data_IF_287267777128
#
_entry.id   IF_287267777128
#
_cell.length_a   1.000
_cell.length_b   1.000
_cell.length_c   1.000
_cell.angle_alpha   90.00
_cell.angle_beta   90.00
_cell.angle_gamma   90.00
#
_symmetry.space_group_name_H-M   'P 1'
#
loop_
_entity.id
_entity.type
_entity.pdbx_description
1 polymer ?
#
# COMPACT_ATOMS: atom_id res chain seq x y z
N UNK A 1 46.86 35.32 -52.31
CA UNK A 1 45.85 36.12 -52.26
C UNK A 1 44.90 34.62 -51.59
N UNK A 2 44.58 34.76 -50.61
CA UNK A 2 44.22 33.45 -49.78
C UNK A 2 42.64 33.97 -49.25
N UNK A 3 42.08 33.04 -49.94
CA UNK A 3 40.86 32.16 -49.13
C UNK A 3 40.51 30.56 -48.68
N UNK A 4 40.94 30.30 -47.57
CA UNK A 4 40.33 28.70 -46.85
C UNK A 4 39.37 29.26 -46.18
N UNK A 5 38.29 28.82 -46.90
CA UNK A 5 36.79 28.73 -46.11
C UNK A 5 36.69 27.61 -44.81
N UNK A 6 36.85 28.52 -43.85
CA UNK A 6 36.48 27.26 -42.43
C UNK A 6 34.96 27.33 -42.02
N UNK A 7 34.46 26.26 -42.44
CA UNK A 7 32.98 26.03 -42.28
C UNK A 7 32.80 25.44 -40.99
N UNK A 8 32.87 26.25 -39.92
CA UNK A 8 32.74 26.15 -38.42
C UNK A 8 31.47 25.36 -38.04
N UNK A 9 31.19 24.32 -38.11
CA UNK A 9 30.12 23.38 -37.39
C UNK A 9 30.19 23.66 -35.88
N UNK A 10 28.84 24.65 -35.64
CA UNK A 10 28.52 24.80 -34.00
C UNK A 10 27.62 23.65 -33.68
N UNK A 11 28.90 23.10 -32.86
CA UNK A 11 28.23 22.54 -31.71
C UNK A 11 27.27 22.46 -31.06
N UNK A 12 25.94 22.48 -31.27
CA UNK A 12 24.60 23.15 -30.76
C UNK A 12 24.48 22.08 -29.27
N UNK A 13 25.30 22.28 -28.16
CA UNK A 13 25.29 21.66 -26.82
C UNK A 13 23.88 21.89 -26.48
N UNK A 14 22.80 21.17 -27.14
CA UNK A 14 21.71 20.83 -26.22
C UNK A 14 22.30 20.36 -24.39
N UNK A 15 21.99 21.76 -23.62
CA UNK A 15 22.09 21.57 -22.44
C UNK A 15 21.14 20.65 -21.98
N UNK A 16 21.25 18.99 -21.57
CA UNK A 16 20.18 18.66 -20.87
C UNK A 16 20.07 18.86 -19.37
N UNK A 17 18.77 19.24 -19.42
CA UNK A 17 18.02 19.56 -18.07
C UNK A 17 18.53 17.90 -17.54
N UNK A 18 19.66 17.95 -16.72
CA UNK A 18 19.80 16.47 -16.36
C UNK A 18 18.44 16.44 -15.07
N UNK A 19 17.83 15.16 -15.77
CA UNK A 19 16.29 14.77 -14.75
C UNK A 19 16.95 13.66 -13.59
N UNK A 20 16.07 14.86 -12.49
CA UNK A 20 16.57 13.91 -11.13
C UNK A 20 15.78 12.66 -11.60
N UNK A 21 16.69 11.67 -10.81
CA UNK A 21 16.11 9.91 -11.07
C UNK A 21 14.85 10.30 -10.38
N UNK A 22 13.77 9.79 -11.09
CA UNK A 22 12.14 9.59 -10.80
C UNK A 22 12.06 8.98 -9.40
N UNK A 23 13.03 7.65 -8.94
CA UNK A 23 13.48 7.05 -8.31
C UNK A 23 13.19 7.71 -6.35
N UNK A 24 14.29 8.80 -6.46
CA UNK A 24 14.50 9.62 -5.20
C UNK A 24 13.14 10.15 -5.27
N UNK A 25 12.29 10.40 -5.97
CA UNK A 25 11.02 11.13 -5.35
C UNK A 25 9.84 9.49 -4.81
N UNK A 26 10.48 9.10 -5.69
CA UNK A 26 9.59 7.83 -5.15
C UNK A 26 9.30 6.80 -4.16
N UNK A 27 10.95 6.81 -3.73
CA UNK A 27 11.82 6.21 -2.47
C UNK A 27 11.63 6.96 -1.52
N UNK A 28 11.98 7.92 -2.10
CA UNK A 28 11.48 9.27 -0.67
C UNK A 28 9.91 9.23 0.11
N UNK A 29 8.71 8.80 -0.75
CA UNK A 29 7.60 8.81 -0.71
C UNK A 29 7.07 7.46 0.09
N UNK A 30 7.64 6.07 -0.65
CA UNK A 30 7.27 5.00 -0.19
C UNK A 30 7.80 4.97 0.99
N UNK A 31 8.95 5.69 1.52
CA UNK A 31 9.70 5.89 2.57
C UNK A 31 8.95 6.22 3.99
N UNK A 32 8.16 7.62 3.66
CA UNK A 32 7.55 7.71 4.16
C UNK A 32 5.78 7.30 4.95
N UNK A 33 5.34 6.89 3.38
CA UNK A 33 4.30 5.61 3.56
C UNK A 33 4.29 4.47 4.57
N UNK A 34 5.58 4.14 4.27
CA UNK A 34 5.87 2.79 5.38
C UNK A 34 5.82 2.88 6.68
N UNK A 35 6.51 4.37 7.04
CA UNK A 35 5.89 4.78 8.83
C UNK A 35 4.38 4.77 8.90
N UNK A 36 3.43 4.56 8.47
CA UNK A 36 2.24 4.72 8.66
C UNK A 36 1.45 3.50 8.26
N UNK A 37 2.49 2.79 7.70
CA UNK A 37 1.60 1.18 7.29
C UNK A 37 0.51 1.75 5.90
N UNK A 38 0.70 2.33 4.98
CA UNK A 38 0.06 2.29 4.05
C UNK A 38 0.72 2.10 2.81
N UNK A 39 0.33 1.34 1.52
CA UNK A 39 0.80 0.85 0.27
C UNK A 39 1.87 1.72 0.03
N UNK A 40 2.78 1.24 -1.39
CA UNK A 40 3.76 2.47 -1.69
C UNK A 40 2.74 2.46 -2.79
N UNK A 41 3.50 3.97 -3.69
CA UNK A 41 3.13 4.70 -4.70
C UNK A 41 3.61 4.14 -5.98
N UNK A 42 3.31 3.84 -7.04
CA UNK A 42 3.86 3.44 -8.12
C UNK A 42 4.58 4.73 -9.70
N UNK A 43 5.18 4.73 -10.13
CA UNK A 43 5.83 5.67 -11.13
C UNK A 43 4.50 6.37 -12.25
N UNK A 44 4.00 7.17 -12.66
CA UNK A 44 3.42 7.37 -13.14
C UNK A 44 3.84 8.48 -14.45
N UNK A 45 4.16 7.97 -15.80
CA UNK A 45 4.86 8.90 -16.28
C UNK A 45 3.70 9.40 -17.17
N UNK A 46 2.33 9.97 -17.02
CA UNK A 46 1.60 10.72 -17.79
C UNK A 46 1.28 11.78 -16.70
N UNK A 47 0.95 11.43 -15.08
CA UNK A 47 1.39 12.18 -14.06
C UNK A 47 3.03 13.72 -14.38
N UNK A 48 3.72 12.75 -14.28
CA UNK A 48 5.44 13.45 -14.44
C UNK A 48 5.09 14.00 -15.49
N UNK A 49 4.55 13.69 -17.05
CA UNK A 49 4.61 15.06 -18.19
C UNK A 49 3.75 16.04 -17.39
N UNK A 50 2.92 15.65 -17.00
CA UNK A 50 1.74 16.82 -16.25
C UNK A 50 2.15 17.96 -15.80
N UNK A 51 3.27 17.00 -14.77
CA UNK A 51 4.13 17.99 -13.68
C UNK A 51 4.98 18.94 -14.42
N UNK A 52 5.78 18.01 -15.34
CA UNK A 52 7.01 18.55 -16.08
C UNK A 52 6.20 20.00 -16.74
N UNK A 53 5.01 19.81 -17.26
CA UNK A 53 4.41 21.16 -18.16
C UNK A 53 4.24 22.06 -17.28
N UNK A 54 3.50 21.65 -16.08
CA UNK A 54 3.18 22.73 -14.74
C UNK A 54 4.28 23.61 -14.22
N UNK A 55 5.68 22.98 -14.15
CA UNK A 55 6.76 23.30 -13.70
C UNK A 55 7.27 24.31 -14.36
N UNK A 56 7.67 23.92 -15.77
CA UNK A 56 8.05 24.67 -16.77
C UNK A 56 6.94 26.53 -17.05
N UNK A 57 5.87 26.24 -16.72
CA UNK A 57 5.04 27.67 -16.54
C UNK A 57 5.65 28.33 -15.18
N UNK A 58 5.91 27.84 -13.97
CA UNK A 58 6.55 28.41 -13.08
C UNK A 58 8.02 29.22 -12.87
N UNK A 59 9.07 28.80 -14.05
CA UNK A 59 10.28 28.86 -14.42
C UNK A 59 10.38 30.80 -13.97
N UNK A 60 9.76 31.09 -14.43
CA UNK A 60 9.55 32.82 -14.18
C UNK A 60 9.57 33.31 -13.21
N UNK A 61 8.67 33.25 -12.49
CA UNK A 61 8.94 33.89 -10.85
C UNK A 61 8.66 32.70 -10.05
N UNK A 62 8.94 31.62 -10.07
CA UNK A 62 8.71 30.35 -8.76
C UNK A 62 7.94 30.31 -7.83
N UNK A 63 6.73 30.65 -8.02
CA UNK A 63 5.75 30.92 -7.35
C UNK A 63 5.01 29.47 -6.53
N UNK A 64 4.67 29.94 -5.76
CA UNK A 64 3.86 28.69 -4.79
C UNK A 64 2.47 28.49 -5.18
N UNK A 65 2.00 27.98 -6.44
CA UNK A 65 0.72 28.53 -6.83
C UNK A 65 0.29 27.09 -7.45
N UNK A 66 -0.87 26.36 -7.14
CA UNK A 66 -1.08 25.22 -7.46
C UNK A 66 -2.09 25.40 -9.19
N UNK A 67 -1.39 24.18 -9.80
CA UNK A 67 -2.24 23.93 -11.12
C UNK A 67 -3.82 23.88 -11.06
N UNK A 68 -4.55 24.00 -10.04
CA UNK A 68 -5.98 23.79 -9.91
C UNK A 68 -6.36 22.68 -10.72
N UNK A 69 -5.62 21.41 -11.36
CA UNK A 69 -5.55 20.53 -11.86
C UNK A 69 -6.93 19.34 -11.32
N UNK A 70 -7.06 18.08 -12.06
CA UNK A 70 -7.17 17.13 -11.35
C UNK A 70 -7.04 16.23 -10.81
N UNK A 71 -5.38 16.47 -10.10
CA UNK A 71 -4.49 15.95 -9.44
C UNK A 71 -4.73 15.60 -8.00
N UNK A 72 -3.98 15.09 -7.45
CA UNK A 72 -3.50 15.61 -5.74
C UNK A 72 -2.12 16.64 -6.36
N UNK A 73 -1.59 17.35 -5.23
CA UNK A 73 -0.53 18.02 -5.71
C UNK A 73 0.22 18.60 -4.67
N UNK A 74 1.52 19.11 -4.69
CA UNK A 74 2.25 19.19 -3.73
C UNK A 74 3.10 19.65 -4.26
N UNK A 75 3.88 21.37 -3.29
CA UNK A 75 4.79 22.06 -4.49
C UNK A 75 6.00 22.49 -3.22
N UNK A 76 6.83 22.77 -3.81
CA UNK A 76 8.53 23.16 -2.89
C UNK A 76 9.02 23.82 -4.07
N UNK A 77 9.64 24.70 -2.88
CA UNK A 77 10.30 25.71 -3.85
C UNK A 77 12.04 26.05 -2.92
N UNK A 78 13.01 26.14 -3.06
CA UNK A 78 13.66 26.41 -2.07
C UNK A 78 15.16 27.00 -3.21
N UNK A 79 15.70 28.20 -2.64
CA UNK A 79 17.16 28.89 -2.74
C UNK A 79 18.44 28.28 -2.01
N UNK A 80 19.63 27.96 -3.01
CA UNK A 80 19.81 27.98 -4.42
C UNK A 80 19.63 26.36 -4.74
N UNK A 81 19.47 25.57 -3.92
CA UNK A 81 19.22 24.25 -4.62
C UNK A 81 17.94 23.31 -3.70
N UNK A 82 17.38 22.39 -4.43
CA UNK A 82 16.71 22.04 -3.82
C UNK A 82 16.67 20.47 -4.41
N UNK A 83 16.42 19.40 -3.86
CA UNK A 83 16.74 17.39 -4.71
C UNK A 83 15.47 17.43 -4.32
N UNK A 84 14.64 16.25 -4.87
CA UNK A 84 13.85 14.99 -4.53
C UNK A 84 13.53 14.72 -3.06
N UNK A 85 14.43 14.18 -2.40
CA UNK A 85 14.65 14.03 -1.08
C UNK A 85 14.24 15.15 -0.10
N UNK A 86 14.65 16.30 -0.45
CA UNK A 86 14.90 16.99 0.57
C UNK A 86 13.39 17.89 0.31
N UNK A 87 12.58 17.87 -0.90
CA UNK A 87 11.44 18.38 -1.05
C UNK A 87 10.10 17.54 -0.66
N UNK A 88 10.22 16.08 -0.40
CA UNK A 88 9.47 14.81 -0.11
C UNK A 88 10.08 14.93 1.71
N UNK A 89 11.03 15.30 1.96
CA UNK A 89 11.64 15.65 3.27
C UNK A 89 10.69 16.84 4.13
N UNK A 90 10.46 17.38 3.34
CA UNK A 90 10.16 19.15 3.78
C UNK A 90 8.39 18.68 4.29
N UNK A 91 7.79 17.83 3.27
CA UNK A 91 6.34 17.35 3.04
C UNK A 91 6.36 16.61 4.04
N UNK A 92 6.82 15.74 4.51
CA UNK A 92 6.91 14.85 5.78
C UNK A 92 7.08 15.30 6.91
N UNK A 93 8.27 16.34 7.17
CA UNK A 93 8.07 16.77 8.28
C UNK A 93 7.00 17.40 8.90
N UNK A 94 5.83 18.41 8.41
CA UNK A 94 4.97 18.71 8.57
C UNK A 94 4.14 17.33 9.57
N UNK A 95 4.49 16.38 9.52
CA UNK A 95 3.76 15.19 10.44
C UNK A 95 3.85 15.43 12.03
N UNK A 96 4.86 16.50 12.30
CA UNK A 96 5.24 16.64 13.45
C UNK A 96 4.14 17.80 13.81
N UNK A 97 3.11 18.22 12.92
CA UNK A 97 2.04 19.42 13.52
C UNK A 97 0.59 18.83 13.03
N UNK A 98 0.74 17.86 12.91
CA UNK A 98 -0.52 16.80 12.27
C UNK A 98 -0.83 16.27 13.58
N UNK A 99 -2.13 16.26 13.38
CA UNK A 99 -2.77 15.45 15.00
C UNK A 99 -3.86 14.22 14.29
N UNK A 100 -3.79 13.17 14.60
CA UNK A 100 -4.04 12.05 13.44
C UNK A 100 -5.26 11.60 14.33
N UNK A 101 -5.83 11.87 15.46
CA UNK A 101 -7.10 11.36 15.93
C UNK A 101 -7.89 12.13 16.20
N UNK A 102 -7.57 13.64 15.75
CA UNK A 102 -7.80 14.74 15.52
C UNK A 102 -8.84 15.61 14.31
N UNK A 103 -7.92 14.61 13.27
CA UNK A 103 -7.54 14.72 11.62
C UNK A 103 -7.14 16.74 11.67
N UNK A 104 -6.68 16.93 12.84
CA UNK A 104 -6.45 18.60 12.63
C UNK A 104 -5.05 19.18 12.36
N UNK A 105 -4.64 20.26 11.62
CA UNK A 105 -3.30 20.73 11.75
C UNK A 105 -3.27 21.93 12.79
N UNK A 106 -1.64 21.71 13.73
CA UNK A 106 -1.88 22.84 14.46
C UNK A 106 -1.73 24.07 14.37
N UNK A 107 -2.34 24.82 14.92
CA UNK A 107 -2.70 26.17 14.83
C UNK A 107 -1.68 27.34 14.13
N UNK A 108 -2.29 27.64 12.44
CA UNK A 108 -1.05 28.51 11.85
C UNK A 108 0.03 27.62 11.46
N UNK A 109 0.02 26.30 10.82
CA UNK A 109 0.87 25.49 10.59
C UNK A 109 0.06 24.63 9.19
N UNK A 110 1.25 24.17 8.63
CA UNK A 110 0.39 23.40 7.48
C UNK A 110 0.99 21.51 7.59
N UNK A 111 -0.33 21.27 7.43
CA UNK A 111 0.07 19.48 6.94
C UNK A 111 -0.49 19.09 5.96
N UNK A 112 -1.17 19.80 5.23
CA UNK A 112 -1.72 19.19 3.49
C UNK A 112 -0.85 18.23 2.62
N UNK A 113 0.64 19.15 2.94
CA UNK A 113 1.55 18.32 1.71
C UNK A 113 1.86 16.70 2.22
N UNK A 114 1.94 16.66 4.02
CA UNK A 114 2.39 15.39 4.74
C UNK A 114 0.83 14.85 4.55
N UNK A 115 -0.28 14.96 4.53
CA UNK A 115 -1.36 13.71 4.41
C UNK A 115 -1.72 13.70 3.22
N UNK A 116 -1.47 14.28 1.79
CA UNK A 116 -0.78 13.90 0.68
C UNK A 116 0.03 12.89 0.52
N UNK A 117 1.07 13.13 0.75
CA UNK A 117 2.25 12.33 1.10
C UNK A 117 2.17 10.64 0.94
N UNK A 118 1.36 10.95 1.83
CA UNK A 118 0.57 9.49 3.24
C UNK A 118 -0.48 9.16 2.62
N UNK A 119 -1.30 10.05 1.73
CA UNK A 119 -2.78 9.44 1.19
C UNK A 119 -3.10 8.10 0.88
N UNK A 120 -3.27 7.19 1.80
CA UNK A 120 -3.76 5.86 1.45
C UNK A 120 -3.98 5.76 -0.01
N UNK A 121 -4.98 6.17 -0.45
CA UNK A 121 -5.65 5.83 -2.05
C UNK A 121 -5.65 6.60 -2.84
N UNK A 122 -4.33 7.33 -2.72
CA UNK A 122 -3.24 8.05 -3.66
C UNK A 122 -1.99 6.53 -4.17
N UNK A 123 -2.07 6.32 -5.08
CA UNK A 123 -1.58 4.91 -5.56
C UNK A 123 -0.22 4.93 -6.76
N UNK A 124 -0.55 5.92 -7.82
CA UNK A 124 0.39 7.27 -8.57
C UNK A 124 0.59 8.24 -8.23
N UNK A 125 2.35 8.28 -8.62
CA UNK A 125 2.76 9.63 -8.61
C UNK A 125 3.95 10.15 -9.94
N UNK A 126 3.38 11.03 -10.11
CA UNK A 126 4.85 11.68 -10.85
C UNK A 126 5.20 13.25 -10.26
N UNK A 127 6.39 13.30 -10.44
CA UNK A 127 7.13 14.53 -10.34
C UNK A 127 7.96 15.02 -11.23
N UNK A 128 7.93 16.56 -10.97
CA UNK A 128 9.39 17.56 -11.46
C UNK A 128 9.85 18.38 -11.21
N UNK A 129 10.82 18.61 -11.46
CA UNK A 129 11.83 19.70 -10.89
C UNK A 129 12.44 20.51 -12.09
N UNK A 130 12.08 22.03 -11.72
CA UNK A 130 12.74 23.23 -12.62
C UNK A 130 13.59 24.07 -12.09
N UNK A 131 14.70 24.81 -12.45
CA UNK A 131 15.39 25.72 -11.81
C UNK A 131 14.69 27.46 -12.81
N UNK A 132 14.26 28.07 -11.58
CA UNK A 132 13.56 29.34 -11.60
C UNK A 132 14.62 30.66 -12.35
N UNK A 133 13.88 31.45 -13.14
CA UNK A 133 15.23 32.55 -13.20
C UNK A 133 15.74 33.23 -12.45
N UNK A 134 15.08 33.57 -11.14
CA UNK A 134 15.57 33.68 -9.81
C UNK A 134 16.84 32.71 -9.30
N UNK A 135 17.27 31.60 -9.96
CA UNK A 135 18.08 30.70 -9.18
C UNK A 135 17.74 29.75 -8.58
N UNK A 136 16.51 29.97 -7.59
CA UNK A 136 15.45 28.81 -7.13
C UNK A 136 15.28 27.64 -7.74
N UNK A 137 15.17 26.48 -7.02
CA UNK A 137 15.15 25.45 -7.52
C UNK A 137 12.92 25.03 -7.04
N UNK A 138 12.23 24.73 -8.07
CA UNK A 138 10.89 24.68 -8.02
C UNK A 138 10.13 23.24 -7.97
N UNK A 139 9.69 22.35 -7.28
CA UNK A 139 9.64 21.09 -7.74
C UNK A 139 7.85 20.97 -7.50
N UNK A 140 7.31 19.87 -7.92
CA UNK A 140 5.78 19.68 -8.31
C UNK A 140 5.78 18.58 -8.00
N UNK A 141 4.84 17.61 -7.36
CA UNK A 141 4.67 15.84 -7.37
C UNK A 141 2.94 16.07 -7.64
N UNK A 142 2.69 15.79 -8.48
CA UNK A 142 0.84 14.99 -8.98
C UNK A 142 0.88 14.12 -8.57
N UNK A 143 -0.29 13.37 -7.67
CA UNK A 143 -0.83 12.24 -6.60
C UNK A 143 -2.00 11.37 -7.60
N UNK A 144 -2.47 10.51 -8.45
CA UNK A 144 -3.49 9.74 -8.32
C UNK A 144 -3.84 8.53 -7.51
N UNK A 145 -5.47 8.62 -7.37
CA UNK A 145 -6.26 9.28 -6.93
C UNK A 145 -5.77 10.66 -5.88
N UNK A 146 -6.15 11.83 -6.62
CA UNK A 146 -5.83 12.97 -5.20
C UNK A 146 -6.52 12.77 -3.55
N UNK A 147 -5.70 12.98 -3.11
CA UNK A 147 -5.54 13.18 -1.72
C UNK A 147 -6.55 14.77 -1.12
N UNK A 148 -6.58 14.32 0.47
CA UNK A 148 -6.85 15.79 0.96
C UNK A 148 -8.25 16.28 0.88
N UNK A 149 -9.09 14.90 0.88
CA UNK A 149 -10.59 15.10 1.17
C UNK A 149 -10.89 15.33 2.25
N UNK A 150 -11.88 16.74 2.39
CA UNK A 150 -12.35 17.30 3.36
C UNK A 150 -12.87 16.54 4.53
N UNK A 151 -12.55 16.68 5.62
CA UNK A 151 -13.26 15.61 6.68
C UNK A 151 -12.74 13.95 6.95
N UNK A 152 -11.76 13.79 5.69
CA UNK A 152 -11.32 12.20 5.52
C UNK A 152 -10.22 12.13 6.29
N UNK A 153 -9.72 11.40 6.81
CA UNK A 153 -8.38 11.07 7.22
C UNK A 153 -7.34 10.07 6.18
N UNK A 154 -5.63 10.78 6.12
CA UNK A 154 -5.46 10.42 5.33
C UNK A 154 -4.84 8.87 5.18
N UNK A 155 -4.43 8.49 6.05
CA UNK A 155 -4.36 6.84 6.19
C UNK A 155 -5.29 6.14 6.91
N UNK A 156 -6.90 7.06 6.91
CA UNK A 156 -7.85 6.15 7.57
C UNK A 156 -7.68 5.70 9.18
N UNK A 157 -8.66 6.13 9.86
CA UNK A 157 -9.29 5.74 11.23
C UNK A 157 -9.11 4.03 11.60
N UNK A 158 -8.62 3.51 12.59
CA UNK A 158 -8.95 1.83 12.66
C UNK A 158 -10.14 1.86 13.03
N UNK A 159 -11.25 2.65 12.80
CA UNK A 159 -12.49 2.78 13.22
C UNK A 159 -13.44 3.17 12.62
N UNK A 160 -13.69 3.32 11.60
CA UNK A 160 -14.81 3.74 10.76
C UNK A 160 -15.59 3.30 9.26
N UNK A 161 -14.60 2.52 8.82
CA UNK A 161 -15.23 1.67 8.00
C UNK A 161 -14.59 0.03 8.25
N UNK A 162 -15.50 -0.53 8.65
CA UNK A 162 -15.56 -2.09 9.05
C UNK A 162 -15.61 -2.27 10.48
N UNK A 163 -15.85 -3.04 11.04
CA UNK A 163 -15.23 -3.64 12.63
C UNK A 163 -14.17 -3.94 12.97
N UNK A 164 -12.98 -3.69 13.50
CA UNK A 164 -11.70 -3.98 13.25
C UNK A 164 -11.53 -5.35 13.39
N UNK A 165 -10.79 -5.71 12.56
CA UNK A 165 -10.29 -7.03 12.42
C UNK A 165 -9.83 -7.20 14.03
N UNK A 166 -10.30 -7.54 15.02
CA UNK A 166 -9.73 -7.44 16.24
C UNK A 166 -8.68 -7.84 16.92
N UNK A 167 -7.18 -6.99 17.22
CA UNK A 167 -6.34 -6.95 17.40
C UNK A 167 -6.06 -7.84 18.25
N UNK A 168 -7.09 -8.65 18.98
CA UNK A 168 -7.31 -9.94 19.20
C UNK A 168 -8.29 -10.71 18.62
N UNK A 169 -7.71 -11.84 17.59
CA UNK A 169 -8.83 -12.80 16.98
C UNK A 169 -9.23 -13.60 18.59
N UNK A 170 -9.89 -13.24 19.52
CA UNK A 170 -10.48 -14.35 20.46
C UNK A 170 -11.43 -15.20 19.69
N UNK A 171 -10.63 -15.96 18.89
CA UNK A 171 -11.05 -16.96 18.46
C UNK A 171 -12.15 -17.89 19.62
N UNK A 172 -13.49 -18.14 19.11
CA UNK A 172 -14.27 -18.57 20.12
C UNK A 172 -13.95 -19.17 20.58
N UNK A 173 -13.91 -19.27 21.97
CA UNK A 173 -13.22 -19.79 23.37
C UNK A 173 -13.29 -21.53 23.27
N UNK A 174 -13.21 -22.02 22.35
CA UNK A 174 -13.66 -23.34 22.10
C UNK A 174 -12.33 -23.60 21.20
N UNK A 175 -11.71 -22.80 20.69
CA UNK A 175 -10.39 -23.24 20.11
C UNK A 175 -9.33 -22.46 20.39
N UNK A 176 -9.02 -23.13 21.70
CA UNK A 176 -7.84 -23.00 21.99
C UNK A 176 -6.52 -24.17 21.76
N UNK A 177 -6.23 -23.96 20.44
CA UNK A 177 -5.11 -24.92 19.92
C UNK A 177 -4.09 -25.04 20.32
N UNK A 178 -3.56 -23.99 21.20
CA UNK A 178 -2.54 -23.75 21.51
C UNK A 178 -1.39 -22.91 20.85
N UNK A 179 -1.77 -22.32 19.29
CA UNK A 179 -0.90 -21.41 18.97
C UNK A 179 -1.80 -20.10 18.72
N UNK A 180 0.21 -19.23 18.60
CA UNK A 180 0.19 -18.12 18.97
C UNK A 180 -0.41 -16.83 18.07
N UNK A 181 -0.75 -16.15 18.25
CA UNK A 181 -1.85 -15.03 17.80
C UNK A 181 -0.29 -14.98 16.37
N UNK A 182 -1.27 -14.68 15.29
CA UNK A 182 -0.48 -14.42 14.55
C UNK A 182 -0.32 -12.38 14.10
N UNK A 183 0.80 -12.19 13.87
CA UNK A 183 0.98 -10.87 13.53
C UNK A 183 0.73 -10.23 11.71
N UNK A 184 0.11 -8.94 11.79
CA UNK A 184 -0.76 -8.67 10.44
C UNK A 184 0.83 -8.26 9.87
N UNK A 185 1.20 -8.21 9.04
CA UNK A 185 2.12 -8.43 7.74
C UNK A 185 1.52 -7.52 6.43
N UNK A 186 2.29 -5.78 6.05
CA UNK A 186 2.06 -5.55 5.31
C UNK A 186 2.44 -5.77 3.94
N UNK A 187 3.44 -6.23 4.04
CA UNK A 187 3.61 -6.74 2.49
C UNK A 187 3.43 -8.08 1.57
N UNK A 188 2.73 -8.96 2.68
CA UNK A 188 1.90 -9.90 2.71
C UNK A 188 0.60 -9.52 2.02
N UNK A 189 0.02 -8.26 3.01
CA UNK A 189 -1.16 -7.62 2.12
C UNK A 189 -1.61 -7.06 1.06
N UNK A 190 -0.01 -6.00 0.30
CA UNK A 190 0.03 -5.95 -0.12
C UNK A 190 0.12 -6.99 -1.44
N UNK A 191 0.75 -7.46 -0.92
CA UNK A 191 0.77 -9.63 -2.05
C UNK A 191 -1.07 -9.75 -2.21
N UNK A 192 -1.39 -9.92 -1.37
CA UNK A 192 -2.79 -10.54 -1.55
C UNK A 192 -3.45 -9.56 -1.85
N UNK A 193 -3.69 -8.10 -2.13
CA UNK A 193 -4.13 -6.82 -2.87
C UNK A 193 -3.61 -7.36 -4.41
N UNK A 194 -2.12 -7.23 -4.50
CA UNK A 194 -1.89 -7.75 -5.98
C UNK A 194 -2.90 -8.74 -6.89
N UNK A 195 -2.90 -9.75 -5.99
CA UNK A 195 -3.70 -11.08 -5.99
C UNK A 195 -5.31 -10.66 -6.30
N UNK A 196 -5.92 -10.12 -5.60
CA UNK A 196 -7.41 -9.83 -5.70
C UNK A 196 -8.01 -8.87 -6.69
N UNK A 197 -7.15 -7.97 -6.62
CA UNK A 197 -7.02 -7.03 -8.08
C UNK A 197 -7.35 -8.20 -9.33
N UNK A 198 -6.36 -9.29 -9.72
CA UNK A 198 -6.57 -10.01 -11.00
C UNK A 198 -7.77 -10.56 -10.91
N UNK A 199 -8.78 -10.70 -9.91
CA UNK A 199 -9.73 -12.02 -9.89
C UNK A 199 -11.00 -10.86 -9.84
N UNK A 200 -11.19 -9.36 -9.79
CA UNK A 200 -12.42 -8.48 -10.17
C UNK A 200 -12.95 -8.83 -11.01
N UNK A 201 -12.32 -9.01 -12.40
CA UNK A 201 -13.08 -9.76 -13.54
C UNK A 201 -13.74 -10.65 -13.19
N UNK A 202 -13.77 -11.90 -12.52
CA UNK A 202 -14.07 -13.33 -12.79
C UNK A 202 -14.71 -14.05 -11.26
N UNK A 203 -13.93 -13.14 -10.31
CA UNK A 203 -14.33 -13.75 -9.00
C UNK A 203 -13.56 -14.95 -8.67
N UNK A 204 -13.21 -15.35 -9.35
CA UNK A 204 -12.29 -17.02 -9.64
C UNK A 204 -11.77 -17.49 -7.78
N UNK A 205 -12.11 -17.98 -7.47
CA UNK A 205 -11.52 -19.30 -6.40
C UNK A 205 -10.58 -20.31 -6.82
N UNK A 206 -9.33 -19.74 -7.56
CA UNK A 206 -8.17 -19.95 -8.08
C UNK A 206 -6.80 -19.12 -7.29
N UNK A 207 -5.60 -20.13 -6.69
CA UNK A 207 -4.85 -20.02 -5.71
C UNK A 207 -3.59 -18.94 -6.88
N UNK A 208 -3.12 -18.39 -5.84
CA UNK A 208 -2.08 -17.56 -6.81
C UNK A 208 -0.97 -18.08 -7.07
N UNK A 209 -0.58 -19.44 -6.80
CA UNK A 209 0.42 -20.09 -6.99
C UNK A 209 1.93 -19.18 -6.39
N UNK A 210 1.61 -18.31 -5.46
CA UNK A 210 2.47 -17.65 -4.55
C UNK A 210 3.30 -18.58 -3.68
N UNK A 211 4.42 -18.24 -3.04
CA UNK A 211 5.56 -18.36 -1.83
C UNK A 211 4.58 -18.34 -0.90
N UNK A 212 3.78 -18.10 -0.42
CA UNK A 212 2.94 -17.71 0.64
C UNK A 212 1.29 -19.03 0.95
N UNK A 213 1.52 -19.49 2.16
CA UNK A 213 0.07 -20.06 2.56
C UNK A 213 -0.90 -19.19 1.99
N UNK A 214 -2.29 -19.66 1.74
CA UNK A 214 -3.67 -18.88 1.08
C UNK A 214 -4.24 -19.37 1.17
N UNK A 215 -5.50 -18.63 1.61
CA UNK A 215 -7.09 -18.94 1.82
C UNK A 215 -7.36 -17.98 1.17
N UNK A 216 -8.90 -18.34 0.19
CA UNK A 216 -9.88 -17.58 -0.40
C UNK A 216 -11.22 -17.90 -0.10
N UNK A 217 -11.88 -16.79 -0.46
CA UNK A 217 -13.26 -16.66 -0.23
C UNK A 217 -14.17 -16.20 -0.99
N UNK A 218 -15.31 -16.34 -1.17
CA UNK A 218 -16.32 -15.43 -2.30
C UNK A 218 -17.64 -15.79 -1.61
N UNK A 219 -18.35 -14.57 -1.62
CA UNK A 219 -19.60 -14.09 -1.43
C UNK A 219 -20.41 -12.89 -2.00
N UNK A 220 -21.71 -13.27 -1.71
CA UNK A 220 -22.60 -12.21 -2.07
C UNK A 220 -23.77 -12.10 -1.65
N UNK A 221 -24.47 -10.63 -0.85
CA UNK A 221 -24.26 -9.85 -1.75
C UNK A 221 -22.93 -9.02 -0.73
N UNK A 222 -22.60 -9.17 0.41
CA UNK A 222 -21.71 -8.66 1.17
C UNK A 222 -20.48 -10.18 1.23
N UNK A 223 -19.29 -9.88 2.00
CA UNK A 223 -18.60 -10.67 2.79
C UNK A 223 -17.25 -10.23 3.36
N UNK A 224 -17.70 -9.97 4.33
CA UNK A 224 -16.84 -9.22 5.69
C UNK A 224 -15.15 -10.38 5.68
N UNK A 225 -14.12 -9.34 6.52
CA UNK A 225 -13.06 -10.25 6.48
C UNK A 225 -13.65 -11.38 7.59
N UNK A 226 -14.30 -10.93 8.85
CA UNK A 226 -14.61 -12.08 10.09
C UNK A 226 -15.50 -13.54 9.60
N UNK A 227 -16.45 -13.14 8.80
CA UNK A 227 -16.92 -13.93 7.97
C UNK A 227 -16.18 -15.15 6.90
N UNK A 228 -15.08 -14.34 6.21
CA UNK A 228 -14.50 -15.27 5.72
C UNK A 228 -13.50 -16.28 6.36
N UNK A 229 -13.24 -15.46 7.87
CA UNK A 229 -11.87 -16.76 8.54
C UNK A 229 -12.87 -17.48 9.15
N UNK A 230 -14.60 -16.98 9.45
CA UNK A 230 -15.22 -17.73 9.96
C UNK A 230 -15.55 -19.05 9.22
N UNK A 231 -15.75 -18.70 7.77
CA UNK A 231 -15.75 -19.57 7.05
C UNK A 231 -14.87 -21.14 6.82
N UNK A 232 -13.92 -20.23 7.28
CA UNK A 232 -12.36 -21.40 7.57
C UNK A 232 -12.59 -21.88 8.30
N UNK A 233 -12.69 -21.18 9.55
CA UNK A 233 -12.37 -21.82 11.10
C UNK A 233 -13.78 -22.71 11.41
N UNK A 234 -14.66 -22.64 10.90
CA UNK A 234 -15.88 -23.80 11.06
C UNK A 234 -15.53 -25.03 10.21
N UNK A 235 -14.31 -25.32 9.41
CA UNK A 235 -13.95 -26.31 9.10
C UNK A 235 -13.42 -27.36 9.68
N UNK A 236 -13.01 -26.72 11.04
CA UNK A 236 -12.48 -27.76 12.38
C UNK A 236 -13.91 -29.03 12.76
N UNK A 237 -15.01 -28.55 12.36
CA UNK A 237 -15.76 -29.65 12.26
C UNK A 237 -15.44 -30.76 11.31
N UNK A 238 -14.63 -30.85 10.71
CA UNK A 238 -14.07 -31.74 9.84
C UNK A 238 -12.94 -32.35 9.73
N UNK A 239 -12.01 -31.72 10.77
CA UNK A 239 -10.86 -31.66 10.58
C UNK A 239 -10.51 -32.94 11.88
N UNK A 240 -9.83 -34.32 11.87
CA UNK A 240 -9.84 -35.21 13.32
C UNK A 240 -8.41 -34.93 13.46
N UNK A 241 -7.92 -34.18 14.09
CA UNK A 241 -6.53 -33.63 15.06
C UNK A 241 -6.13 -35.22 15.45
N UNK A 242 -6.80 -36.34 15.68
CA UNK A 242 -6.19 -37.65 15.99
C UNK A 242 -5.40 -38.52 14.91
N UNK A 243 -6.34 -38.56 14.09
CA UNK A 243 -5.73 -38.56 12.55
C UNK A 243 -5.33 -37.94 11.34
N UNK A 244 -5.09 -36.60 11.64
CA UNK A 244 -4.90 -35.55 10.88
C UNK A 244 -5.02 -35.63 9.60
N UNK A 245 -6.40 -36.00 9.60
CA UNK A 245 -7.07 -36.07 8.14
C UNK A 245 -8.29 -35.03 7.84
N UNK A 246 -9.05 -34.89 6.79
CA UNK A 246 -10.29 -34.64 6.45
C UNK A 246 -10.93 -35.60 6.70
N UNK A 247 -12.25 -35.18 6.93
CA UNK A 247 -13.80 -35.98 6.76
C UNK A 247 -13.83 -36.24 5.13
N UNK A 248 -14.61 -37.78 5.01
CA UNK A 248 -14.66 -37.81 3.37
C UNK A 248 -15.61 -36.54 2.54
N UNK A 249 -15.11 -36.02 1.86
CA UNK A 249 -15.80 -35.57 0.92
C UNK A 249 -15.99 -34.17 1.37
N UNK A 250 -15.27 -33.62 2.43
CA UNK A 250 -15.05 -32.84 2.92
C UNK A 250 -13.69 -31.83 2.87
N UNK A 251 -14.05 -30.34 2.80
CA UNK A 251 -12.80 -29.46 3.11
C UNK A 251 -12.13 -28.95 4.17
N UNK A 252 -11.01 -29.22 4.68
CA UNK A 252 -10.44 -28.63 6.17
C UNK A 252 -8.87 -27.69 5.85
N UNK A 253 -8.89 -27.61 4.46
CA UNK A 253 -7.27 -26.87 4.41
C UNK A 253 -7.48 -25.53 4.95
N UNK A 254 -8.56 -24.84 4.73
CA UNK A 254 -8.62 -23.49 5.33
C UNK A 254 -8.73 -23.33 6.83
N UNK A 255 -8.79 -24.23 7.28
CA UNK A 255 -9.19 -24.18 8.77
C UNK A 255 -7.07 -24.75 9.15
N UNK A 256 -7.51 -25.60 8.71
CA UNK A 256 -5.66 -25.74 9.31
C UNK A 256 -4.64 -24.95 8.87
N UNK A 257 -4.60 -24.35 7.79
CA UNK A 257 -3.99 -23.21 7.62
C UNK A 257 -3.86 -21.81 8.38
N UNK A 258 -5.55 -21.49 9.13
CA UNK A 258 -5.68 -20.54 10.12
C UNK A 258 -5.32 -20.47 11.34
N UNK A 259 -4.87 -22.47 11.57
CA UNK A 259 -4.15 -22.89 12.96
C UNK A 259 -2.64 -23.64 12.74
N UNK A 260 -2.16 -22.91 11.73
CA UNK A 260 -0.73 -23.27 11.21
C UNK A 260 0.23 -22.83 12.56
N UNK A 261 0.71 -23.66 13.54
CA UNK A 261 1.67 -22.52 14.41
C UNK A 261 2.73 -22.33 14.36
N UNK A 262 3.26 -22.39 12.87
CA UNK A 262 4.50 -21.77 12.34
C UNK A 262 3.78 -20.84 11.22
N UNK A 263 2.49 -20.43 11.14
CA UNK A 263 2.55 -19.47 9.95
C UNK A 263 2.23 -18.36 11.53
N UNK A 264 2.84 -16.98 11.38
CA UNK A 264 3.13 -16.02 12.31
C UNK A 264 2.74 -14.58 12.21
N UNK A 265 2.87 -14.48 10.52
CA UNK A 265 2.06 -13.59 9.79
C UNK A 265 1.53 -13.81 8.67
N UNK A 266 0.50 -12.69 8.68
CA UNK A 266 -1.07 -12.68 8.02
C UNK A 266 -0.94 -11.61 7.41
N UNK A 267 -1.30 -11.57 5.82
CA UNK A 267 -1.72 -10.26 4.99
C UNK A 267 -2.69 -10.83 4.40
N UNK A 268 -4.40 -9.72 4.45
CA UNK A 268 -5.45 -10.15 3.40
C UNK A 268 -5.70 -8.91 2.79
N UNK A 269 -6.25 -9.06 1.49
CA UNK A 269 -7.10 -8.28 0.77
C UNK A 269 -8.76 -8.40 0.38
N UNK A 270 -9.86 -7.33 -0.05
CA UNK A 270 -11.11 -7.72 -0.16
C UNK A 270 -11.34 -7.05 -1.59
N UNK A 271 -11.49 -7.16 -2.40
CA UNK A 271 -12.38 -6.53 -3.73
C UNK A 271 -13.89 -6.93 -4.38
N UNK A 272 -14.18 -6.17 -4.86
CA UNK A 272 -15.59 -5.74 -5.38
C UNK A 272 -15.57 -6.63 -6.85
N UNK A 273 -15.60 -7.70 -7.13
CA UNK A 273 -15.89 -8.10 -8.43
C UNK A 273 -17.16 -7.73 -8.94
N UNK A 274 -16.91 -7.92 -10.81
CA UNK A 274 -17.85 -7.32 -11.71
C UNK A 274 -19.24 -7.46 -11.34
N UNK A 275 -19.25 -8.77 -10.98
CA UNK A 275 -20.88 -9.63 -10.77
C UNK A 275 -21.06 -9.16 -9.81
N UNK A 276 -20.75 -8.27 -8.76
CA UNK A 276 -21.24 -7.91 -7.75
C UNK A 276 -20.83 -8.94 -6.23
N UNK A 277 -20.34 -10.06 -7.18
CA UNK A 277 -19.55 -11.00 -5.51
C UNK A 277 -18.93 -10.07 -5.06
N UNK A 278 -17.76 -10.60 -3.77
CA UNK A 278 -16.73 -10.35 -2.98
C UNK A 278 -15.86 -11.06 -2.90
N UNK A 279 -14.61 -11.22 -2.84
CA UNK A 279 -13.34 -12.19 -3.31
C UNK A 279 -12.81 -11.47 -1.92
N UNK A 280 -12.24 -12.29 -1.70
CA UNK A 280 -11.00 -12.30 -0.49
C UNK A 280 -10.27 -13.22 -0.45
N UNK A 281 -8.96 -12.99 -0.38
CA UNK A 281 -7.64 -13.66 -0.23
C UNK A 281 -6.70 -13.42 1.30
N UNK A 282 -6.38 -14.41 1.87
CA UNK A 282 -5.45 -14.37 3.41
C UNK A 282 -4.49 -14.95 2.88
N UNK A 283 -3.08 -14.25 2.95
CA UNK A 283 -1.69 -14.76 2.78
C UNK A 283 -1.15 -15.54 3.92
N UNK A 284 -0.22 -16.56 4.40
CA UNK A 284 0.25 -16.79 5.39
C UNK A 284 1.69 -17.18 5.14
N UNK A 285 2.44 -16.77 6.40
CA UNK A 285 4.11 -16.76 6.16
C UNK A 285 4.52 -16.98 7.59
N UNK A 286 5.43 -17.79 7.59
CA UNK A 286 5.60 -19.43 6.74
C UNK A 286 4.76 -19.93 6.01
N UNK A 287 3.97 -20.62 5.02
CA UNK A 287 3.00 -20.94 4.13
C UNK A 287 3.01 -22.42 5.18
N UNK A 288 1.89 -22.73 5.32
CA UNK A 288 0.77 -23.97 6.05
C UNK A 288 0.74 -25.30 5.14
N UNK A 289 0.31 -26.05 5.50
CA UNK A 289 -0.79 -26.75 4.89
C UNK A 289 0.97 -28.03 4.23
N UNK A 290 1.75 -28.48 4.55
CA UNK A 290 2.78 -29.27 4.08
C UNK A 290 2.06 -30.73 4.70
N UNK A 291 1.91 -31.52 3.28
CA UNK A 291 1.52 -32.62 3.29
C UNK A 291 2.28 -33.70 4.44
N UNK A 292 1.46 -34.30 5.63
CA UNK A 292 2.39 -35.18 6.44
C UNK A 292 2.20 -34.60 7.38
N UNK A 293 2.29 -33.04 7.78
CA UNK A 293 2.53 -32.28 8.97
C UNK A 293 1.31 -31.90 9.65
N UNK A 294 1.36 -31.76 10.64
CA UNK A 294 -0.02 -30.88 11.67
C UNK A 294 -0.02 -30.09 11.90
N UNK A 295 -0.97 -29.34 11.41
CA UNK A 295 -1.37 -27.81 11.92
C UNK A 295 -0.75 -27.38 13.70
N UNK A 296 -0.82 -27.84 14.38
CA UNK A 296 -0.55 -27.47 15.18
C UNK A 296 -0.30 -28.99 16.57
N UNK A 297 0.53 -28.96 17.55
CA UNK A 297 0.58 -30.22 18.86
C UNK A 297 -0.97 -30.80 19.45
N UNK A 298 -0.94 -32.18 19.31
CA UNK A 298 -2.06 -32.24 20.27
C UNK A 298 -2.44 -31.44 21.75
N UNK A 299 -3.57 -30.94 21.65
CA UNK A 299 -3.88 -30.20 22.92
C UNK A 299 -2.71 -31.04 23.73
N UNK A 300 -2.01 -30.15 25.33
CA UNK A 300 -1.62 -31.58 26.63
C UNK A 300 -1.98 -32.68 27.09
N UNK A 301 -2.66 -33.45 26.75
CA UNK A 301 -4.01 -34.57 27.09
C UNK A 301 -3.91 -33.89 28.79
N UNK A 302 -5.20 -33.70 28.80
CA UNK A 302 -5.61 -33.95 30.20
C UNK A 302 -4.92 -34.90 31.12
N UNK A 303 -3.55 -35.33 31.66
CA UNK A 303 -3.34 -36.03 32.75
C UNK A 303 -4.29 -35.87 33.88
N UNK A 304 -5.53 -36.34 33.26
CA UNK A 304 -6.08 -37.30 35.02
C UNK A 304 -5.08 -38.19 35.30
N UNK A 305 -5.21 -38.12 36.48
CA UNK A 305 -4.30 -39.48 37.08
C UNK A 305 -5.25 -40.37 37.53
#
# INVERSE_FOLDING_TARGET
MHVVCFITFAIIFHSSQAQTPRENFLNAHNAARRQVGVGPMTWDYGLAAYAQNYANQRIGDCGMIHSDGPYGENLAAAFPQLNAAGAVKMWDDEKQWYDYNSNTCAPGKVCGHYTQVVWRDSVRLGCARVRCNSGSVFITCNYDPPGNYIGRRPYGDLEDQQPAFDSKLELPTDVQVGVGPMTWNNSLADYAQNYANQRIGDCGMIHSQGPYGENLAAAFPDLNAADAVKMWVDEKQWYDSNSNTCALGEVCGHYTQVVWRNSVRVGCAKVQCNNGWYFITCNYDPPGNYIGQRPYDDPPGDFIP
#
